data_IF_960893406966
#
_entry.id   IF_960893406966
#
_cell.length_a   1.000
_cell.length_b   1.000
_cell.length_c   1.000
_cell.angle_alpha   90.00
_cell.angle_beta   90.00
_cell.angle_gamma   90.00
#
_symmetry.space_group_name_H-M   'P 1'
#
loop_
_entity.id
_entity.type
_entity.pdbx_description
1 polymer ?
#
# COMPACT_ATOMS: atom_id res chain seq x y z
N UNK A 1 -0.33 -23.61 -2.40
CA UNK A 1 -0.91 -22.96 -3.14
C UNK A 1 -2.29 -22.15 -2.24
N UNK A 2 -1.98 -20.93 -1.81
CA UNK A 2 -3.25 -20.26 -0.98
C UNK A 2 -4.64 -20.33 -1.99
N UNK A 3 -6.08 -20.94 -1.01
CA UNK A 3 -7.29 -21.38 -1.83
C UNK A 3 -8.03 -20.37 -0.68
N UNK A 4 -9.22 -19.93 -1.28
CA UNK A 4 -10.18 -18.98 -0.04
C UNK A 4 -11.51 -20.81 -0.63
N UNK A 5 -12.09 -21.16 0.94
CA UNK A 5 -12.81 -22.07 0.69
C UNK A 5 -14.07 -21.25 1.37
N UNK A 6 -15.18 -20.39 0.59
CA UNK A 6 -16.54 -19.86 1.23
C UNK A 6 -17.80 -20.44 0.92
N UNK A 7 -18.29 -20.81 2.02
CA UNK A 7 -19.72 -21.77 2.28
C UNK A 7 -20.85 -20.59 3.01
N UNK A 8 -21.33 -20.37 1.67
CA UNK A 8 -22.72 -19.25 1.44
C UNK A 8 -23.68 -19.31 2.22
N UNK A 9 -24.99 -19.00 2.23
CA UNK A 9 -25.91 -19.22 2.69
C UNK A 9 -27.15 -18.46 4.04
N UNK A 10 -25.56 -17.45 3.95
CA UNK A 10 -25.23 -16.46 5.46
C UNK A 10 -25.59 -14.90 4.67
N UNK A 11 -26.48 -14.17 4.99
CA UNK A 11 -26.63 -12.56 4.69
C UNK A 11 -25.72 -11.81 5.38
N UNK A 12 -24.91 -11.01 5.27
CA UNK A 12 -23.43 -10.11 5.73
C UNK A 12 -24.50 -9.30 6.20
N UNK A 13 -23.94 -8.41 7.42
CA UNK A 13 -24.52 -7.91 8.41
C UNK A 13 -23.53 -7.46 9.56
N UNK A 14 -23.34 -5.95 9.40
CA UNK A 14 -22.37 -5.18 9.83
C UNK A 14 -21.65 -4.18 9.06
N UNK A 15 -20.68 -3.76 9.58
CA UNK A 15 -19.82 -2.52 9.38
C UNK A 15 -18.26 -3.06 8.74
N UNK A 16 -17.50 -2.57 7.66
CA UNK A 16 -16.06 -2.97 7.27
C UNK A 16 -15.32 -1.21 7.14
N UNK A 17 -14.42 -1.40 7.47
CA UNK A 17 -13.55 0.41 7.07
C UNK A 17 -12.67 0.20 5.99
N UNK A 18 -12.99 0.65 5.40
CA UNK A 18 -12.31 0.37 3.74
C UNK A 18 -10.71 1.29 3.76
N UNK A 19 -9.61 0.23 3.45
CA UNK A 19 -8.33 1.15 3.14
C UNK A 19 -8.59 2.00 1.93
N UNK A 20 -7.09 2.83 1.71
CA UNK A 20 -6.72 3.86 1.31
C UNK A 20 -6.58 3.36 -0.42
N UNK A 21 -7.33 4.27 -1.23
CA UNK A 21 -7.28 3.55 -2.86
C UNK A 21 -6.24 3.35 -3.17
N UNK A 22 -5.55 2.13 -3.54
CA UNK A 22 -4.72 1.58 -4.35
C UNK A 22 -3.94 2.39 -5.57
N UNK A 23 -4.87 2.75 -6.60
CA UNK A 23 -4.74 3.46 -7.81
C UNK A 23 -4.40 4.99 -7.12
N UNK A 24 -4.50 6.17 -6.11
CA UNK A 24 -4.25 6.93 -5.52
C UNK A 24 -2.47 6.66 -5.24
N UNK A 25 -2.89 5.54 -4.04
CA UNK A 25 -1.33 5.56 -3.86
C UNK A 25 -0.14 5.03 -4.64
N UNK A 26 -0.29 4.22 -5.60
CA UNK A 26 0.85 3.78 -6.49
C UNK A 26 1.04 5.56 -7.20
N UNK A 27 0.86 6.37 -7.52
CA UNK A 27 0.83 7.19 -8.10
C UNK A 27 1.61 8.52 -7.01
N UNK A 28 1.15 8.53 -6.26
CA UNK A 28 1.70 9.55 -4.99
C UNK A 28 3.06 8.65 -4.59
N UNK A 29 3.15 7.38 -4.49
CA UNK A 29 4.41 6.66 -4.34
C UNK A 29 5.53 6.97 -4.98
N UNK A 30 5.24 7.16 -6.37
CA UNK A 30 6.27 7.26 -7.48
C UNK A 30 6.33 9.05 -7.30
N UNK A 31 5.42 9.83 -6.93
CA UNK A 31 5.74 11.64 -7.22
C UNK A 31 6.56 11.65 -6.23
N UNK A 32 6.91 11.11 -4.94
CA UNK A 32 7.99 11.17 -4.19
C UNK A 32 9.42 11.17 -4.63
N UNK A 33 9.64 10.48 -5.51
CA UNK A 33 11.23 10.65 -6.56
C UNK A 33 10.93 11.92 -6.84
N UNK A 34 10.18 12.70 -6.69
CA UNK A 34 10.42 14.26 -7.87
C UNK A 34 10.93 15.15 -6.83
N UNK A 35 10.54 14.79 -5.67
CA UNK A 35 11.12 15.50 -4.19
C UNK A 35 12.29 15.12 -3.47
N UNK A 36 13.25 15.77 -3.34
CA UNK A 36 14.46 14.93 -2.72
C UNK A 36 13.84 14.91 -1.36
N UNK A 37 13.77 13.61 -0.41
CA UNK A 37 14.11 13.98 1.32
C UNK A 37 12.52 13.53 1.76
N UNK A 38 12.05 13.31 2.87
CA UNK A 38 11.52 12.02 3.43
C UNK A 38 10.31 12.98 3.78
N UNK A 39 9.25 11.84 2.48
CA UNK A 39 7.83 11.53 2.87
C UNK A 39 7.12 10.95 3.57
N UNK A 40 5.94 10.83 3.97
CA UNK A 40 4.67 10.58 4.89
C UNK A 40 3.88 10.28 4.05
N UNK A 41 3.35 8.94 3.63
CA UNK A 41 2.05 8.61 2.57
C UNK A 41 1.29 8.08 3.78
N UNK A 42 0.30 8.63 4.29
CA UNK A 42 -0.90 7.69 5.21
C UNK A 42 -2.42 6.99 4.17
N UNK A 43 -2.41 6.20 5.11
CA UNK A 43 -3.79 5.58 4.56
C UNK A 43 -3.36 4.81 3.09
N UNK A 44 -1.91 4.04 2.70
CA UNK A 44 -1.37 3.11 1.88
C UNK A 44 -1.78 2.16 1.77
N UNK A 45 -3.03 1.00 1.41
CA UNK A 45 -3.37 -0.48 1.51
C UNK A 45 -2.16 -0.59 1.64
N UNK A 46 -2.35 -2.06 2.08
CA UNK A 46 -0.69 -2.80 2.44
C UNK A 46 -1.33 -4.11 0.92
N UNK A 47 -0.94 -4.17 0.23
CA UNK A 47 -1.40 -5.13 -0.83
C UNK A 47 -0.31 -5.68 -2.08
N UNK A 48 -0.16 -6.55 -2.60
CA UNK A 48 0.87 -6.90 -3.42
C UNK A 48 1.63 -5.90 -4.50
N UNK A 49 0.33 -5.40 -4.84
CA UNK A 49 1.12 -4.17 -5.93
C UNK A 49 1.66 -3.14 -5.13
N UNK A 50 1.35 -2.59 -3.85
CA UNK A 50 2.50 -1.61 -3.27
C UNK A 50 3.66 -2.06 -2.52
N UNK A 51 3.26 -3.30 -2.71
CA UNK A 51 5.02 -3.77 -2.15
C UNK A 51 5.83 -4.41 -3.07
N UNK A 52 5.54 -4.54 -3.99
CA UNK A 52 5.89 -5.21 -5.47
C UNK A 52 6.35 -3.63 -5.91
N UNK A 53 6.15 -2.63 -5.99
CA UNK A 53 6.28 -1.22 -6.55
C UNK A 53 7.52 -0.71 -5.55
N UNK A 54 7.12 -1.14 -4.04
CA UNK A 54 8.43 -0.49 -2.95
C UNK A 54 9.69 -1.20 -3.62
N UNK A 55 9.07 -2.51 -3.69
CA UNK A 55 11.15 -3.09 -4.48
C UNK A 55 11.67 -2.34 -5.59
N UNK A 56 10.60 -2.04 -6.39
CA UNK A 56 10.82 -1.25 -7.43
C UNK A 56 11.75 -0.13 -7.43
N UNK A 57 11.37 0.91 -6.26
CA UNK A 57 11.74 1.71 -5.64
C UNK A 57 13.36 1.63 -4.86
N UNK A 58 13.48 0.79 -4.07
CA UNK A 58 14.28 0.34 -3.47
C UNK A 58 15.78 -0.28 -4.47
N UNK A 59 15.18 -0.88 -5.88
CA UNK A 59 16.22 -0.84 -6.69
C UNK A 59 16.82 0.04 -7.20
N UNK A 60 16.07 1.41 -7.43
CA UNK A 60 16.23 2.92 -7.48
C UNK A 60 16.72 3.45 -6.44
N UNK A 61 17.59 3.04 -5.47
CA UNK A 61 18.20 3.30 -4.11
C UNK A 61 16.84 3.80 -3.01
N UNK A 62 15.95 4.05 -3.29
CA UNK A 62 14.95 4.63 -2.27
C UNK A 62 14.80 3.58 -0.78
N UNK A 63 15.02 4.22 0.00
CA UNK A 63 14.65 3.91 1.16
C UNK A 63 13.21 3.98 1.96
N UNK A 64 12.30 2.89 2.58
CA UNK A 64 11.20 3.02 2.74
C UNK A 64 10.70 1.87 4.01
N UNK A 65 9.61 2.66 5.00
CA UNK A 65 9.49 1.66 6.34
C UNK A 65 7.85 2.10 6.41
N UNK A 66 7.17 0.91 6.60
CA UNK A 66 5.87 1.23 7.06
C UNK A 66 5.41 0.49 8.17
N UNK A 67 4.66 1.56 8.88
CA UNK A 67 3.93 1.07 10.16
C UNK A 67 2.37 1.53 9.70
N UNK A 68 1.97 0.20 9.58
CA UNK A 68 0.53 -0.17 9.33
C UNK A 68 -0.17 0.50 7.93
N UNK A 69 -0.92 1.48 7.80
CA UNK A 69 -1.44 2.44 6.70
C UNK A 69 -0.36 3.21 6.63
N UNK A 70 0.83 3.55 7.52
CA UNK A 70 1.49 4.37 6.62
C UNK A 70 2.95 4.35 6.08
N UNK A 71 3.05 5.30 5.27
CA UNK A 71 4.57 4.71 4.49
C UNK A 71 5.53 5.45 4.82
N UNK A 72 6.66 6.02 5.40
CA UNK A 72 7.69 6.45 5.27
C UNK A 72 8.57 6.38 4.20
N UNK A 73 9.57 6.86 3.41
CA UNK A 73 9.49 6.99 1.54
C UNK A 73 10.63 8.17 2.32
N UNK A 74 12.08 7.46 1.93
CA UNK A 74 13.07 8.59 1.66
C UNK A 74 14.10 8.33 0.27
N UNK A 75 13.59 9.28 -0.51
CA UNK A 75 14.29 9.53 -1.98
C UNK A 75 15.06 10.56 -2.23
#
# INVERSE_FOLDING_TARGET
MDKLFIEGGRPLNGSVKISGAKNAALPLMAATLLAPGKHTLRNVPDLRDTRTFLKVMEELGVSSERDGDVLYIDS
#
